data_IF_820860674515
#
_entry.id   IF_820860674515
#
_cell.length_a   1.000
_cell.length_b   1.000
_cell.length_c   1.000
_cell.angle_alpha   90.00
_cell.angle_beta   90.00
_cell.angle_gamma   90.00
#
_symmetry.space_group_name_H-M   'P 1'
#
loop_
_entity.id
_entity.type
_entity.pdbx_description
1 polymer ?
#
# COMPACT_ATOMS: atom_id res chain seq x y z
N UNK A 1 6.62 22.03 -15.28
CA UNK A 1 5.42 22.34 -14.49
C UNK A 1 4.72 21.00 -14.17
N UNK A 2 4.17 20.37 -14.99
CA UNK A 2 3.89 18.94 -14.91
C UNK A 2 4.40 18.12 -13.46
N UNK A 3 5.90 17.54 -13.88
CA UNK A 3 6.24 16.72 -13.25
C UNK A 3 6.00 16.52 -11.78
N UNK A 4 6.77 18.12 -11.13
CA UNK A 4 6.73 18.15 -9.75
C UNK A 4 5.20 18.03 -8.95
N UNK A 5 4.42 18.47 -10.03
CA UNK A 5 2.56 18.14 -9.36
C UNK A 5 2.68 16.83 -9.31
N UNK A 6 3.27 15.95 -10.69
CA UNK A 6 3.10 14.48 -10.63
C UNK A 6 3.95 13.77 -9.08
N UNK A 7 4.91 14.21 -9.01
CA UNK A 7 5.63 13.55 -7.77
C UNK A 7 5.22 13.81 -6.83
N UNK A 8 4.47 14.97 -6.28
CA UNK A 8 4.38 15.51 -5.24
C UNK A 8 2.16 14.43 -4.97
N UNK A 9 1.82 14.11 -5.86
CA UNK A 9 0.46 13.34 -6.02
C UNK A 9 0.79 12.12 -5.36
N UNK A 10 2.39 11.26 -6.23
CA UNK A 10 2.64 10.51 -5.95
C UNK A 10 2.62 10.13 -4.41
N UNK A 11 3.60 10.93 -3.65
CA UNK A 11 3.56 11.10 -2.18
C UNK A 11 2.67 11.09 -1.19
N UNK A 12 1.42 11.70 -1.69
CA UNK A 12 0.09 11.98 -1.36
C UNK A 12 -0.76 10.98 -1.56
N UNK A 13 -0.70 10.15 -2.90
CA UNK A 13 -1.32 9.08 -2.56
C UNK A 13 -0.41 7.38 -2.25
N UNK A 14 0.68 7.85 -1.79
CA UNK A 14 1.43 6.82 -0.96
C UNK A 14 1.09 6.94 0.87
N UNK A 15 0.91 8.07 1.20
CA UNK A 15 0.81 8.80 2.56
C UNK A 15 -0.55 8.21 3.03
N UNK A 16 -2.01 8.39 1.99
CA UNK A 16 -3.22 8.41 2.35
C UNK A 16 -3.08 6.49 2.24
N UNK A 17 -2.35 5.50 1.01
CA UNK A 17 -2.52 4.45 1.26
C UNK A 17 -2.07 3.60 3.06
N UNK A 18 -1.23 4.45 3.16
CA UNK A 18 -0.93 3.78 4.66
C UNK A 18 -1.90 4.15 5.95
N UNK A 19 -2.18 5.62 5.63
CA UNK A 19 -3.54 6.01 6.62
C UNK A 19 -4.98 5.46 6.39
N UNK A 20 -5.70 4.86 5.48
CA UNK A 20 -6.71 4.34 4.85
C UNK A 20 -6.94 2.72 4.82
N UNK A 21 -5.44 2.07 4.75
CA UNK A 21 -5.38 0.88 4.55
C UNK A 21 -5.32 0.29 5.77
N UNK A 22 -3.96 0.94 6.40
CA UNK A 22 -3.35 0.37 7.39
C UNK A 22 -3.63 0.76 8.98
N UNK A 23 -3.77 2.11 9.11
CA UNK A 23 -4.08 2.65 10.07
C UNK A 23 -5.73 2.98 10.37
N UNK A 24 -6.73 3.00 9.54
CA UNK A 24 -8.13 3.15 9.64
C UNK A 24 -8.49 1.42 9.19
N UNK A 25 -7.63 0.74 8.77
CA UNK A 25 -7.87 -0.79 9.09
C UNK A 25 -9.09 -0.77 7.70
N UNK A 26 -9.03 -0.03 7.04
CA UNK A 26 -10.03 0.08 5.75
C UNK A 26 -9.97 -1.26 4.60
N UNK A 27 -10.50 -2.07 5.18
CA UNK A 27 -9.84 -2.95 3.95
C UNK A 27 -10.55 -2.59 2.50
N UNK A 28 -11.83 -1.98 2.18
CA UNK A 28 -12.36 -1.17 0.94
C UNK A 28 -11.43 -0.39 0.30
N UNK A 29 -10.21 0.56 1.12
CA UNK A 29 -9.39 1.54 0.55
C UNK A 29 -8.36 0.18 -0.22
N UNK A 30 -7.82 -1.11 -0.26
CA UNK A 30 -7.38 -1.86 -0.88
C UNK A 30 -7.81 -2.55 -2.34
N UNK A 31 -9.33 -2.13 -2.55
CA UNK A 31 -9.77 -2.40 -4.11
C UNK A 31 -9.78 -0.99 -4.40
N UNK A 32 -9.98 0.22 -3.51
CA UNK A 32 -9.67 1.23 -4.75
C UNK A 32 -8.14 2.13 -4.80
N UNK A 33 -7.17 1.68 -4.46
CA UNK A 33 -5.99 1.88 -4.50
C UNK A 33 -5.03 1.20 -4.72
N UNK A 34 -5.39 -0.22 -4.57
CA UNK A 34 -4.17 -1.64 -5.32
C UNK A 34 -4.33 -1.52 -6.36
N UNK A 35 -3.70 -1.41 -7.62
CA UNK A 35 -4.35 -1.71 -9.03
C UNK A 35 -4.89 -3.65 -9.18
N UNK A 36 -5.64 -3.52 -9.67
CA UNK A 36 -5.76 -4.90 -10.57
C UNK A 36 -4.63 -6.00 -10.73
N UNK A 37 -3.74 -5.85 -11.49
CA UNK A 37 -2.33 -5.94 -11.88
C UNK A 37 -1.22 -6.13 -10.93
N UNK A 38 -1.16 -5.08 -9.79
CA UNK A 38 -0.49 -4.60 -8.85
C UNK A 38 0.05 -6.00 -8.59
N UNK A 39 1.32 -5.84 -8.44
CA UNK A 39 2.20 -7.33 -7.52
C UNK A 39 2.29 -6.52 -6.01
N UNK A 40 2.35 -7.60 -5.47
CA UNK A 40 3.05 -7.05 -4.06
C UNK A 40 3.99 -8.09 -3.80
N UNK A 41 5.61 -7.69 -3.78
CA UNK A 41 6.54 -8.23 -3.23
C UNK A 41 7.01 -8.24 -1.92
N UNK A 42 7.38 -9.75 -1.46
CA UNK A 42 8.22 -9.88 -0.07
C UNK A 42 6.84 -9.67 1.23
N UNK A 43 5.74 -9.83 0.72
CA UNK A 43 4.88 -10.74 1.76
C UNK A 43 4.53 -11.81 1.79
N UNK A 44 4.93 -12.40 1.14
CA UNK A 44 4.70 -14.44 0.92
C UNK A 44 5.91 -14.44 1.82
N UNK A 45 5.37 -15.64 2.70
CA UNK A 45 6.73 -16.16 3.25
C UNK A 45 7.11 -17.56 2.63
N UNK A 46 5.99 -18.05 1.75
CA UNK A 46 6.80 -18.80 0.59
C UNK A 46 7.66 -18.64 -0.06
N UNK A 47 8.88 -19.08 -0.89
CA UNK A 47 9.65 -18.31 -2.05
C UNK A 47 8.51 -18.91 -3.58
N UNK A 48 8.96 -17.82 -3.91
CA UNK A 48 7.90 -17.36 -5.34
C UNK A 48 6.76 -17.31 -5.39
N UNK A 49 5.70 -17.19 -4.34
CA UNK A 49 4.71 -16.76 -4.12
C UNK A 49 4.34 -15.27 -4.47
N UNK A 50 3.72 -14.98 -5.83
CA UNK A 50 3.36 -13.90 -6.11
C UNK A 50 2.27 -12.73 -5.32
N UNK A 51 1.68 -12.08 -5.02
CA UNK A 51 0.67 -11.70 -4.51
C UNK A 51 0.36 -10.09 -5.14
N UNK A 52 -1.01 -10.90 -6.42
CA UNK A 52 -1.42 -10.34 -7.54
C UNK A 52 -2.71 -9.66 -7.14
N UNK A 53 -2.65 -8.29 -7.34
CA UNK A 53 -3.98 -7.30 -7.04
C UNK A 53 -4.83 -7.53 -5.45
N UNK A 54 -5.87 -6.65 -5.75
CA UNK A 54 -7.02 -6.25 -4.29
C UNK A 54 -6.95 -8.22 -3.39
N UNK A 55 -7.71 -9.04 -4.20
CA UNK A 55 -8.04 -10.26 -4.10
C UNK A 55 -7.19 -11.13 -3.19
N UNK A 56 -5.89 -11.26 -3.81
CA UNK A 56 -5.09 -12.06 -3.43
C UNK A 56 -4.12 -10.97 -2.13
N UNK A 57 -4.09 -10.08 -2.04
CA UNK A 57 -3.73 -8.70 -1.15
C UNK A 57 -4.73 -8.99 0.56
N UNK A 58 -5.85 -9.08 0.35
CA UNK A 58 -7.07 -9.19 1.58
C UNK A 58 -6.72 -9.85 2.75
N UNK A 59 -6.29 -11.28 1.99
CA UNK A 59 -5.97 -11.86 3.27
C UNK A 59 -5.28 -12.08 4.09
N UNK A 60 -4.07 -11.46 3.48
CA UNK A 60 -2.34 -11.14 3.80
C UNK A 60 -3.31 -9.74 5.39
N UNK A 61 -3.89 -8.79 4.43
CA UNK A 61 -4.03 -7.36 5.25
C UNK A 61 -4.89 -7.77 6.46
N UNK A 62 -6.10 -8.74 6.07
CA UNK A 62 -6.73 -9.04 7.44
C UNK A 62 -5.98 -9.61 7.98
N UNK A 63 -4.87 -11.02 8.33
CA UNK A 63 -4.34 -11.70 8.84
C UNK A 63 -3.68 -10.73 9.81
N UNK A 64 -2.98 -9.80 8.92
CA UNK A 64 -1.67 -8.91 9.88
C UNK A 64 -2.44 -8.03 10.52
N UNK A 65 -3.16 -7.39 10.56
CA UNK A 65 -4.22 -6.25 11.41
C UNK A 65 -5.19 -7.30 12.48
N UNK A 66 -5.28 -8.30 11.91
CA UNK A 66 -5.78 -9.36 13.55
C UNK A 66 -4.51 -9.56 14.05
N UNK A 67 -3.41 -9.75 14.56
CA UNK A 67 -2.38 -10.09 14.75
C UNK A 67 -1.88 -8.49 15.57
N UNK A 68 -1.65 -7.29 14.77
CA UNK A 68 -1.39 -5.86 15.19
C UNK A 68 -2.57 -5.00 15.39
N UNK A 69 -3.74 -5.54 16.30
CA UNK A 69 -4.69 -4.63 16.07
C UNK A 69 -4.83 -3.01 16.16
N UNK A 70 -3.88 -2.61 16.91
CA UNK A 70 -3.65 -0.98 17.40
C UNK A 70 -2.40 -0.71 16.14
N UNK A 71 -1.70 -1.23 15.60
CA UNK A 71 -0.77 -0.82 14.44
C UNK A 71 -1.10 0.69 14.25
N UNK A 72 -0.28 1.76 14.23
CA UNK A 72 -0.13 2.76 13.49
C UNK A 72 1.41 2.80 12.85
N UNK A 73 1.07 3.09 11.56
CA UNK A 73 2.30 3.95 10.51
C UNK A 73 2.52 5.06 10.57
N UNK A 74 3.51 5.31 10.69
CA UNK A 74 3.77 6.68 10.66
C UNK A 74 4.74 6.76 9.28
N UNK A 75 4.44 7.52 8.07
CA UNK A 75 5.10 7.54 7.18
C UNK A 75 6.18 8.96 7.50
N UNK A 76 7.55 9.04 7.79
CA UNK A 76 8.18 10.03 8.17
C UNK A 76 8.91 10.86 7.01
N UNK A 77 9.22 9.96 5.98
CA UNK A 77 9.91 10.83 4.84
C UNK A 77 9.20 9.73 3.26
N UNK A 78 9.24 10.75 2.20
CA UNK A 78 8.75 9.97 1.15
C UNK A 78 9.09 10.60 0.19
N UNK A 79 9.61 9.85 -0.65
CA UNK A 79 10.87 10.38 -2.10
C UNK A 79 10.35 9.25 -3.07
N UNK A 80 9.95 10.32 -4.05
CA UNK A 80 8.87 9.97 -5.61
C UNK A 80 10.03 10.20 -6.70
N UNK A 81 10.32 9.83 -7.53
CA UNK A 81 10.92 9.82 -8.80
C UNK A 81 10.17 9.13 -9.94
N UNK A 82 9.90 10.37 -10.93
CA UNK A 82 9.20 9.48 -11.95
C UNK A 82 7.87 9.18 -11.47
N UNK A 83 7.34 7.67 -11.96
CA UNK A 83 5.93 6.76 -11.26
C UNK A 83 6.38 6.10 -10.30
N UNK A 84 7.48 6.00 -9.48
CA UNK A 84 7.79 5.34 -8.19
C UNK A 84 7.80 6.29 -7.31
N UNK A 85 7.62 5.65 -5.74
CA UNK A 85 7.58 6.28 -4.56
C UNK A 85 8.15 5.25 -3.62
N UNK A 86 8.43 5.78 -2.49
CA UNK A 86 9.08 4.82 -1.32
C UNK A 86 9.28 5.74 0.27
#
# INVERSE_FOLDING_TARGET
MQEQDTLNANKAMFRRWFEEVWNKGRAEAIDEMFGPDGIAHGLSDEPGKIMKGPDDFRPFHSTFRGAFPDIEVIVEDAIAEGDMVA
#
